data_IF_924923252321
#
_entry.id   IF_924923252321
#
_cell.length_a   1.000
_cell.length_b   1.000
_cell.length_c   1.000
_cell.angle_alpha   90.00
_cell.angle_beta   90.00
_cell.angle_gamma   90.00
#
_symmetry.space_group_name_H-M   'P 1'
#
loop_
_entity.id
_entity.type
_entity.pdbx_description
1 polymer ?
#
# COMPACT_ATOMS: atom_id res chain seq x y z
N UNK A 1 13.77 9.58 20.41
CA UNK A 1 12.45 9.83 20.05
C UNK A 1 12.37 11.11 19.66
N UNK A 2 12.83 12.35 19.91
CA UNK A 2 12.91 13.97 19.08
C UNK A 2 13.55 13.82 17.90
N UNK A 3 14.91 13.07 17.79
CA UNK A 3 15.62 13.23 17.03
C UNK A 3 15.21 12.68 15.70
N UNK A 4 14.20 11.44 15.89
CA UNK A 4 13.59 10.58 14.84
C UNK A 4 12.34 11.55 14.58
N UNK A 5 11.43 12.26 15.34
CA UNK A 5 10.52 13.13 15.00
C UNK A 5 10.84 14.41 14.24
N UNK A 6 12.29 14.42 14.29
CA UNK A 6 12.74 15.64 13.85
C UNK A 6 13.17 15.65 12.27
N UNK A 7 13.53 13.99 11.79
CA UNK A 7 13.92 13.81 10.93
C UNK A 7 12.55 13.31 10.12
N UNK A 8 11.48 13.06 10.96
CA UNK A 8 10.27 12.66 9.60
C UNK A 8 9.88 14.38 9.69
N UNK A 9 9.48 15.24 10.11
CA UNK A 9 9.26 16.53 10.06
C UNK A 9 9.94 17.13 8.86
N UNK A 10 11.26 17.02 8.81
CA UNK A 10 12.12 17.88 7.67
C UNK A 10 12.17 16.44 6.29
N UNK A 11 11.63 15.31 6.62
CA UNK A 11 11.40 14.86 5.61
C UNK A 11 9.75 14.95 4.68
N UNK A 12 9.17 15.56 4.88
CA UNK A 12 7.49 15.98 4.47
C UNK A 12 7.18 17.38 3.91
N UNK A 13 6.45 17.01 3.02
CA UNK A 13 6.09 18.74 2.42
C UNK A 13 5.49 19.29 3.62
N UNK A 14 5.03 20.63 3.57
CA UNK A 14 4.07 21.67 3.86
C UNK A 14 2.73 20.72 4.47
N UNK A 15 1.80 20.16 3.71
CA UNK A 15 0.82 19.58 3.87
C UNK A 15 0.99 18.65 4.91
N UNK A 16 1.71 17.42 4.49
CA UNK A 16 1.71 16.19 5.35
C UNK A 16 3.06 17.30 6.48
N UNK A 17 3.41 17.59 6.68
CA UNK A 17 4.18 18.29 8.03
C UNK A 17 2.76 18.78 8.83
N UNK A 18 1.85 19.64 8.29
CA UNK A 18 0.66 20.01 9.31
C UNK A 18 -0.40 18.62 9.63
N UNK A 19 -0.44 17.61 9.11
CA UNK A 19 -0.80 16.55 9.34
C UNK A 19 -0.33 15.71 10.88
N UNK A 20 0.48 15.91 10.38
CA UNK A 20 1.41 15.13 11.98
C UNK A 20 1.96 16.22 12.82
N UNK A 21 1.71 17.55 13.19
CA UNK A 21 2.02 18.39 13.29
C UNK A 21 1.92 18.24 15.15
N UNK A 22 0.46 17.61 15.29
CA UNK A 22 0.09 16.99 16.83
C UNK A 22 0.65 16.00 17.17
N UNK A 23 1.55 15.23 16.65
CA UNK A 23 2.12 14.19 16.89
C UNK A 23 3.75 14.48 18.33
N UNK A 24 3.25 13.75 19.05
CA UNK A 24 4.09 14.04 20.15
C UNK A 24 5.52 12.72 20.25
N UNK A 25 5.06 11.97 19.23
CA UNK A 25 6.27 10.89 19.43
C UNK A 25 6.69 10.57 17.58
N UNK A 26 8.06 10.00 17.84
CA UNK A 26 8.01 9.32 16.31
C UNK A 26 7.14 8.13 15.63
N UNK A 27 6.68 7.63 16.76
CA UNK A 27 6.13 6.56 16.21
C UNK A 27 4.42 6.69 15.96
N UNK A 28 4.18 7.89 16.29
CA UNK A 28 2.56 8.43 16.46
C UNK A 28 2.74 8.94 15.00
N UNK A 29 3.73 9.55 14.45
CA UNK A 29 3.50 10.41 13.28
C UNK A 29 4.04 9.49 12.29
N UNK A 30 4.72 8.29 12.31
CA UNK A 30 5.03 7.55 11.18
C UNK A 30 3.51 6.83 11.23
N UNK A 31 2.72 5.92 12.18
CA UNK A 31 2.02 5.90 12.17
C UNK A 31 0.93 6.38 11.55
N UNK A 32 0.17 7.71 11.84
CA UNK A 32 -0.37 8.26 10.82
C UNK A 32 -0.17 8.52 9.45
N UNK A 33 1.17 8.77 9.10
CA UNK A 33 1.55 8.31 7.55
C UNK A 33 1.46 7.29 7.06
N UNK A 34 1.55 6.36 7.83
CA UNK A 34 1.21 4.88 6.81
C UNK A 34 -0.30 5.05 6.63
N UNK A 35 -1.16 5.40 7.97
CA UNK A 35 -2.30 4.89 7.65
C UNK A 35 -2.83 6.37 6.15
N UNK A 36 -2.30 7.69 6.55
CA UNK A 36 -2.98 7.91 5.30
C UNK A 36 -2.43 7.54 3.77
N UNK A 37 -1.33 6.69 3.28
CA UNK A 37 -1.02 7.01 2.34
C UNK A 37 -1.36 5.22 2.29
N UNK A 38 -1.12 4.45 2.47
CA UNK A 38 -1.55 2.85 2.83
C UNK A 38 -2.80 2.48 3.08
N UNK A 39 -3.35 2.80 3.97
CA UNK A 39 -4.49 2.90 4.64
C UNK A 39 -4.55 2.03 6.25
N UNK A 40 -5.77 2.06 6.61
CA UNK A 40 -5.35 1.78 7.89
C UNK A 40 -5.25 0.00 7.90
N UNK A 41 -4.76 -0.93 8.86
CA UNK A 41 -5.02 -1.79 9.03
C UNK A 41 -5.67 -2.66 8.12
N UNK A 42 -7.12 -2.58 8.85
CA UNK A 42 -8.32 -3.55 8.18
C UNK A 42 -8.61 -2.88 6.80
N UNK A 43 -8.58 -1.71 6.48
CA UNK A 43 -7.97 -1.31 4.79
C UNK A 43 -7.07 -2.20 3.92
N UNK A 44 -6.22 -2.16 4.58
CA UNK A 44 -4.62 -3.21 3.79
C UNK A 44 -5.24 -4.55 3.57
N UNK A 45 -5.64 -4.90 4.81
CA UNK A 45 -6.51 -6.71 4.72
C UNK A 45 -7.77 -6.55 3.82
N UNK A 46 -8.46 -5.60 3.45
CA UNK A 46 -8.83 -6.00 2.89
C UNK A 46 -9.06 -5.68 1.28
N UNK A 47 -7.81 -5.20 1.07
CA UNK A 47 -6.94 -4.58 -0.45
C UNK A 47 -6.47 -5.90 -0.78
N UNK A 48 -5.93 -6.75 0.45
CA UNK A 48 -5.34 -7.75 0.02
C UNK A 48 -6.37 -8.77 -0.32
N UNK A 49 -7.52 -9.40 0.23
CA UNK A 49 -8.47 -10.13 0.21
C UNK A 49 -9.23 -10.10 -1.03
N UNK A 50 -9.23 -8.66 -1.18
CA UNK A 50 -9.97 -7.99 -3.31
C UNK A 50 -9.15 -8.71 -3.66
N UNK A 51 -7.48 -8.58 -3.66
CA UNK A 51 -6.53 -8.68 -4.88
C UNK A 51 -6.53 -10.47 -4.81
N UNK A 52 -6.77 -10.92 -3.70
CA UNK A 52 -6.62 -12.52 -3.38
C UNK A 52 -7.63 -13.09 -4.33
N UNK A 53 -8.86 -12.61 -4.46
CA UNK A 53 -10.33 -13.12 -5.02
C UNK A 53 -10.01 -12.94 -6.31
N UNK A 54 -9.32 -12.06 -6.97
CA UNK A 54 -9.44 -11.65 -8.18
C UNK A 54 -8.02 -12.48 -8.55
N UNK A 55 -7.42 -12.43 -8.33
CA UNK A 55 -6.19 -13.33 -8.72
C UNK A 55 -6.87 -15.32 -8.52
N UNK A 56 -7.65 -15.38 -7.92
CA UNK A 56 -8.16 -16.90 -7.71
C UNK A 56 -9.50 -16.98 -8.75
N UNK A 57 -10.61 -16.03 -9.39
CA UNK A 57 -11.31 -16.19 -10.00
C UNK A 57 -10.49 -15.36 -11.91
N UNK A 58 -9.17 -15.54 -11.67
CA UNK A 58 -8.66 -14.47 -13.02
C UNK A 58 -9.01 -15.48 -13.71
N UNK A 59 -9.47 -14.88 -14.83
CA UNK A 59 -9.47 -15.23 -16.37
C UNK A 59 -9.28 -14.52 -17.34
N UNK A 60 -9.10 -15.16 -18.82
CA UNK A 60 -9.10 -14.34 -19.86
C UNK A 60 -10.34 -14.09 -20.32
N UNK A 61 -10.63 -12.96 -20.31
CA UNK A 61 -11.76 -12.08 -21.33
C UNK A 61 -11.83 -12.33 -22.85
N UNK A 62 -13.27 -12.43 -22.96
CA UNK A 62 -13.38 -12.65 -24.54
C UNK A 62 -12.94 -11.00 -25.12
N UNK A 63 -12.61 -11.39 -26.33
CA UNK A 63 -12.21 -9.93 -27.19
C UNK A 63 -11.03 -9.42 -26.41
N UNK A 64 -10.05 -9.95 -25.57
CA UNK A 64 -8.89 -9.57 -24.92
C UNK A 64 -7.84 -10.37 -25.63
N UNK A 65 -6.75 -9.38 -25.58
CA UNK A 65 -5.19 -9.95 -26.33
C UNK A 65 -4.68 -10.74 -25.09
N UNK A 66 -3.63 -11.76 -25.55
CA UNK A 66 -2.46 -12.47 -24.72
C UNK A 66 -1.70 -11.42 -23.49
N UNK A 67 -1.16 -9.81 -24.44
CA UNK A 67 -0.79 -8.90 -24.02
C UNK A 67 -1.15 -8.52 -22.98
N UNK A 68 -2.79 -8.05 -23.20
CA UNK A 68 -3.65 -7.39 -22.28
C UNK A 68 -3.69 -8.42 -20.85
N UNK A 69 -4.13 -9.36 -21.27
CA UNK A 69 -3.97 -10.39 -19.81
C UNK A 69 -3.08 -10.71 -18.91
N UNK A 70 -1.98 -11.18 -19.88
CA UNK A 70 -0.76 -10.40 -19.28
C UNK A 70 -0.38 -9.20 -18.42
N UNK A 71 -0.66 -8.27 -18.78
CA UNK A 71 -0.87 -6.98 -17.91
C UNK A 71 -1.47 -7.12 -17.22
N UNK A 72 -2.52 -7.48 -16.99
CA UNK A 72 -3.78 -7.23 -15.40
C UNK A 72 -3.16 -8.69 -14.70
N UNK A 73 -2.68 -10.00 -15.19
CA UNK A 73 -2.16 -10.51 -14.12
C UNK A 73 -0.90 -10.21 -13.57
N UNK A 74 0.23 -9.17 -14.39
CA UNK A 74 1.23 -8.93 -13.65
C UNK A 74 0.52 -7.77 -12.59
N UNK A 75 0.24 -7.16 -12.91
CA UNK A 75 -0.54 -6.18 -11.99
C UNK A 75 -1.43 -6.58 -10.71
N UNK A 76 -1.98 -7.45 -10.77
CA UNK A 76 -2.24 -8.49 -9.36
C UNK A 76 -1.51 -8.71 -8.43
N UNK A 77 -0.40 -9.39 -9.03
CA UNK A 77 0.68 -9.80 -8.34
C UNK A 77 1.62 -8.83 -8.12
N UNK A 78 1.98 -8.17 -8.69
CA UNK A 78 3.06 -6.87 -7.98
C UNK A 78 2.09 -6.22 -7.16
N UNK A 79 0.63 -6.02 -6.89
CA UNK A 79 -0.15 -5.39 -5.88
C UNK A 79 0.12 -6.53 -4.90
N UNK A 80 0.20 -7.80 -4.66
CA UNK A 80 -0.12 -8.83 -3.84
C UNK A 80 0.92 -8.60 -3.38
N UNK A 81 2.52 -8.90 -4.01
CA UNK A 81 3.63 -8.49 -3.41
C UNK A 81 4.22 -7.42 -2.83
N UNK A 82 3.30 -6.25 -3.20
CA UNK A 82 3.63 -4.76 -2.23
C UNK A 82 2.67 -5.01 -0.97
N UNK A 83 2.42 -6.26 -1.00
CA UNK A 83 1.07 -6.07 0.39
C UNK A 83 1.96 -7.81 1.03
N UNK A 84 3.16 -7.92 0.94
CA UNK A 84 3.47 -8.69 1.55
C UNK A 84 3.19 -10.23 1.79
N UNK A 85 2.07 -10.59 0.07
CA UNK A 85 2.40 -12.26 -0.30
C UNK A 85 3.67 -12.47 -1.21
N UNK A 86 4.24 -13.51 -0.19
CA UNK A 86 5.04 -13.54 -0.94
C UNK A 86 4.63 -15.37 -1.76
N UNK A 87 5.12 -15.06 -3.46
CA UNK A 87 4.40 -16.75 -3.93
C UNK A 87 5.56 -17.27 -4.16
N UNK A 88 6.21 -18.49 -3.58
CA UNK A 88 6.56 -19.65 -3.75
C UNK A 88 6.67 -20.07 -5.18
N UNK A 89 7.74 -20.13 -5.64
CA UNK A 89 8.59 -20.56 -6.61
C UNK A 89 8.32 -22.14 -7.34
#
# INVERSE_FOLDING_TARGET
DAKALNIIHFALNSNEFFRISACTTAKEAWDLIQVTHEGTPEVRCARKNTLIQEYETFRMTQGETIMDMQKRFTHIINHLKGLGKIFDE
#
